data_IF_005104432952
#
_entry.id   IF_005104432952
#
_cell.length_a   1.000
_cell.length_b   1.000
_cell.length_c   1.000
_cell.angle_alpha   90.00
_cell.angle_beta   90.00
_cell.angle_gamma   90.00
#
_symmetry.space_group_name_H-M   'P 1'
#
loop_
_entity.id
_entity.type
_entity.pdbx_description
1 polymer ?
#
# COMPACT_ATOMS: atom_id res chain seq x y z
N UNK A 1 4.20 19.17 6.00
CA UNK A 1 4.69 17.50 5.78
C UNK A 1 2.88 16.56 6.26
N UNK A 2 2.77 16.48 5.54
CA UNK A 2 1.54 15.21 5.85
C UNK A 2 2.35 14.04 6.77
N UNK A 3 1.36 14.24 7.84
CA UNK A 3 2.14 12.67 8.93
C UNK A 3 1.20 11.59 8.02
N UNK A 4 2.25 10.85 8.30
CA UNK A 4 1.12 9.47 7.56
C UNK A 4 0.77 8.61 9.13
N UNK A 5 -0.23 8.46 8.67
CA UNK A 5 -1.07 7.70 9.65
C UNK A 5 -1.41 6.28 9.29
N UNK A 6 -0.65 5.26 9.70
CA UNK A 6 -0.76 3.54 10.13
C UNK A 6 -1.71 3.15 10.69
N UNK A 7 -2.60 2.31 9.95
CA UNK A 7 -3.78 1.31 11.07
C UNK A 7 -2.96 0.71 10.95
N UNK A 8 -2.59 -0.25 12.04
CA UNK A 8 -2.02 -1.67 12.50
C UNK A 8 -3.13 -2.58 12.77
N UNK A 9 -2.72 -3.86 12.08
CA UNK A 9 -3.99 -5.24 12.56
C UNK A 9 -2.85 -6.14 13.32
N UNK A 10 -2.99 -6.57 13.73
CA UNK A 10 -2.76 -7.37 14.75
C UNK A 10 -3.23 -7.94 16.23
N UNK A 11 -2.23 -8.88 16.89
CA UNK A 11 -2.70 -9.56 18.60
C UNK A 11 -2.52 -8.37 18.93
N UNK A 12 -2.40 -8.47 20.31
CA UNK A 12 -2.22 -7.48 21.26
C UNK A 12 -1.25 -7.04 21.65
N UNK A 13 -0.31 -8.30 21.67
CA UNK A 13 1.12 -8.74 21.78
C UNK A 13 1.72 -7.56 20.52
N UNK A 14 1.45 -7.55 19.12
CA UNK A 14 2.13 -7.10 18.44
C UNK A 14 1.80 -5.56 18.44
N UNK A 15 0.59 -5.35 19.18
CA UNK A 15 0.23 -3.59 19.07
C UNK A 15 0.71 -2.94 20.25
N UNK A 16 1.27 -4.01 21.10
CA UNK A 16 2.04 -3.36 22.27
C UNK A 16 3.11 -3.12 22.23
N UNK A 17 3.85 -4.12 21.58
CA UNK A 17 5.33 -3.58 21.17
C UNK A 17 5.85 -2.54 19.97
N UNK A 18 4.56 -1.97 18.75
CA UNK A 18 4.73 -0.74 18.39
C UNK A 18 4.47 0.31 19.16
N UNK A 19 3.45 0.56 20.04
CA UNK A 19 2.97 1.38 21.27
C UNK A 19 4.17 1.96 21.95
N UNK A 20 4.85 0.79 22.00
CA UNK A 20 6.55 0.97 22.93
C UNK A 20 7.54 1.60 22.06
N UNK A 21 7.34 1.45 20.61
CA UNK A 21 8.27 2.00 19.62
C UNK A 21 7.71 3.27 19.28
N UNK A 22 6.59 4.07 19.39
CA UNK A 22 6.03 5.15 19.16
C UNK A 22 6.60 6.43 18.92
N UNK A 23 7.39 6.59 19.88
CA UNK A 23 8.69 8.14 19.79
C UNK A 23 9.91 7.97 18.72
N UNK A 24 9.64 6.54 18.08
CA UNK A 24 10.59 6.31 17.40
C UNK A 24 10.84 6.22 16.20
N UNK A 25 8.79 5.86 15.74
CA UNK A 25 8.38 6.31 14.30
C UNK A 25 8.43 6.99 13.88
N UNK A 26 8.37 7.30 12.87
CA UNK A 26 8.54 8.61 11.68
C UNK A 26 6.67 8.67 10.94
N UNK A 27 5.99 7.73 11.39
CA UNK A 27 4.42 8.10 11.03
C UNK A 27 3.70 8.10 12.78
N UNK A 28 2.38 8.23 12.75
CA UNK A 28 1.35 8.06 13.73
C UNK A 28 0.64 6.39 13.57
N UNK A 29 0.37 6.12 14.67
CA UNK A 29 0.07 4.56 15.04
C UNK A 29 -1.63 5.08 15.09
N UNK A 30 -2.50 3.83 14.75
CA UNK A 30 -4.04 3.85 14.26
C UNK A 30 -3.95 2.34 15.05
N UNK A 31 -4.23 2.16 16.30
CA UNK A 31 -4.03 0.65 16.28
C UNK A 31 -6.02 0.07 15.99
N UNK A 32 -6.36 -1.32 15.70
CA UNK A 32 -7.16 -2.22 15.61
C UNK A 32 -8.36 -1.95 16.71
N UNK A 33 -9.14 -1.93 16.40
CA UNK A 33 -10.56 -1.92 17.47
C UNK A 33 -11.18 -3.63 17.22
N UNK A 34 -11.88 -3.70 18.06
CA UNK A 34 -12.76 -5.27 17.73
C UNK A 34 -13.71 -5.33 16.38
N UNK A 35 -13.83 -4.49 16.37
CA UNK A 35 -14.63 -3.80 14.45
C UNK A 35 -14.30 -3.36 13.34
N UNK A 36 -13.71 -4.40 12.40
CA UNK A 36 -12.87 -4.40 11.42
C UNK A 36 -13.53 -3.11 10.60
N UNK A 37 -15.02 -3.25 10.01
CA UNK A 37 -15.76 -2.46 9.46
C UNK A 37 -14.88 -0.79 9.72
N UNK A 38 -15.15 -0.77 11.35
CA UNK A 38 -14.85 0.84 11.91
C UNK A 38 -13.51 1.18 11.81
N UNK A 39 -12.66 0.56 11.85
CA UNK A 39 -11.10 0.40 11.60
C UNK A 39 -11.19 0.91 10.08
N UNK A 40 -11.76 -0.06 9.22
CA UNK A 40 -11.24 0.38 7.84
C UNK A 40 -11.87 1.71 7.58
N UNK A 41 -12.59 2.50 8.05
CA UNK A 41 -13.50 3.59 8.19
C UNK A 41 -13.30 4.94 8.73
N UNK A 42 -11.82 4.80 9.41
CA UNK A 42 -10.89 5.71 9.78
C UNK A 42 -9.68 6.48 8.63
N UNK A 43 -9.25 7.35 8.91
CA UNK A 43 -8.37 7.88 8.01
C UNK A 43 -7.06 7.73 8.07
N UNK A 44 -6.92 6.50 7.44
CA UNK A 44 -5.10 6.33 7.05
C UNK A 44 -4.72 6.24 5.91
N UNK A 45 -3.46 5.90 5.75
CA UNK A 45 -2.49 5.99 4.44
C UNK A 45 -1.95 4.65 4.24
N UNK A 46 -1.53 3.90 5.08
CA UNK A 46 -1.27 2.67 5.22
C UNK A 46 -1.94 1.69 5.83
N UNK A 47 -1.89 0.54 5.78
CA UNK A 47 -2.33 -0.69 6.21
C UNK A 47 -1.20 -1.71 7.06
N UNK A 48 -0.94 -1.58 7.81
CA UNK A 48 0.35 -2.71 8.56
C UNK A 48 -0.82 -4.11 9.11
N UNK A 49 -0.47 -4.78 8.48
CA UNK A 49 -1.09 -6.01 8.68
C UNK A 49 0.32 -7.18 8.97
N UNK A 50 0.28 -8.15 10.56
CA UNK A 50 0.77 -8.36 11.06
C UNK A 50 -0.04 -10.13 10.50
N UNK A 51 0.80 -10.84 10.51
CA UNK A 51 0.62 -12.52 9.84
C UNK A 51 -0.26 -13.30 10.98
N UNK A 52 -0.24 -13.07 12.10
CA UNK A 52 -1.18 -13.81 13.17
C UNK A 52 -2.49 -12.82 12.77
N UNK A 53 -3.24 -11.90 11.96
CA UNK A 53 -4.43 -11.58 11.86
C UNK A 53 -4.90 -12.47 10.75
N UNK A 54 -3.82 -12.46 9.58
CA UNK A 54 -4.35 -13.30 8.48
C UNK A 54 -4.88 -14.52 9.19
N UNK A 55 -4.47 -15.27 10.05
CA UNK A 55 -4.44 -16.41 9.89
C UNK A 55 -5.50 -17.09 11.02
N UNK A 56 -6.40 -15.79 11.81
CA UNK A 56 -7.50 -16.46 12.60
C UNK A 56 -8.73 -16.08 11.81
N UNK A 57 -8.93 -15.55 10.47
CA UNK A 57 -10.38 -15.84 9.59
C UNK A 57 -10.02 -15.64 7.78
N UNK A 58 -10.48 -16.66 7.19
CA UNK A 58 -10.95 -16.55 6.18
C UNK A 58 -11.82 -15.32 5.69
N UNK A 59 -12.21 -15.21 6.00
CA UNK A 59 -13.41 -13.69 5.99
C UNK A 59 -12.54 -12.33 5.54
N UNK A 60 -11.46 -12.00 6.78
CA UNK A 60 -10.97 -10.77 6.73
C UNK A 60 -9.86 -10.82 5.75
N UNK A 61 -9.35 -11.58 5.15
CA UNK A 61 -8.24 -11.81 3.55
C UNK A 61 -9.44 -11.55 2.71
N UNK A 62 -10.74 -11.12 2.51
CA UNK A 62 -11.32 -11.21 1.35
C UNK A 62 -11.57 -9.34 1.32
N UNK A 63 -11.66 -9.16 2.66
CA UNK A 63 -12.06 -7.57 3.06
C UNK A 63 -10.80 -7.13 2.61
N UNK A 64 -9.89 -7.26 3.53
CA UNK A 64 -8.86 -6.59 2.87
C UNK A 64 -7.97 -6.82 1.54
N UNK A 65 -8.15 -7.99 0.95
CA UNK A 65 -7.99 -7.72 -0.79
C UNK A 65 -8.32 -6.99 -1.45
N UNK A 66 -10.18 -6.28 -1.07
CA UNK A 66 -10.51 -5.27 -1.97
C UNK A 66 -10.03 -3.78 -1.53
N UNK A 67 -9.43 -3.72 -0.45
CA UNK A 67 -8.77 -2.57 -0.12
C UNK A 67 -8.09 -1.72 -0.91
N UNK A 68 -8.23 -0.57 -1.59
CA UNK A 68 -6.79 0.19 -2.04
C UNK A 68 -6.51 1.19 -1.69
N UNK A 69 -5.95 0.81 -0.53
CA UNK A 69 -4.78 1.51 -0.02
C UNK A 69 -3.43 0.62 0.21
N UNK A 70 -2.33 1.41 0.29
CA UNK A 70 -0.92 0.54 0.42
C UNK A 70 -1.12 -0.37 1.85
N UNK A 71 -0.66 -1.74 1.56
CA UNK A 71 -0.69 -2.98 2.41
C UNK A 71 0.66 -3.57 2.67
N UNK A 72 0.99 -3.40 4.01
CA UNK A 72 2.54 -3.93 4.10
C UNK A 72 2.34 -5.29 5.19
N UNK A 73 2.52 -6.51 4.91
CA UNK A 73 2.73 -6.99 5.87
C UNK A 73 3.68 -7.56 7.05
N UNK A 74 3.52 -7.50 7.97
CA UNK A 74 4.99 -8.24 8.93
C UNK A 74 4.27 -9.00 9.51
N UNK A 75 5.87 -10.41 8.99
CA UNK A 75 5.41 -11.63 9.41
C UNK A 75 7.48 -12.06 9.92
N UNK A 76 7.31 -13.40 10.38
CA UNK A 76 8.20 -14.24 10.45
C UNK A 76 8.79 -14.63 9.30
N UNK A 77 9.71 -15.04 8.99
CA UNK A 77 10.34 -15.69 7.44
C UNK A 77 9.91 -16.12 6.50
N UNK A 78 9.25 -17.14 7.31
CA UNK A 78 8.26 -18.52 6.78
C UNK A 78 7.20 -18.76 6.37
N UNK A 79 6.33 -17.26 6.09
CA UNK A 79 5.38 -17.31 5.82
C UNK A 79 5.09 -16.78 4.01
N UNK A 80 4.12 -17.46 3.32
CA UNK A 80 3.89 -17.29 1.94
C UNK A 80 3.02 -16.11 2.44
N UNK A 81 3.38 -15.38 0.94
CA UNK A 81 3.07 -13.88 1.27
C UNK A 81 1.28 -14.40 0.33
N UNK A 82 0.74 -13.73 0.79
CA UNK A 82 -1.00 -13.35 -0.12
C UNK A 82 -0.44 -12.61 -1.18
N UNK A 83 -1.02 -12.85 -2.35
CA UNK A 83 -1.17 -12.22 -2.92
C UNK A 83 -2.02 -10.69 -3.02
N UNK A 84 -1.02 -9.31 -3.36
CA UNK A 84 -2.10 -7.94 -3.13
C UNK A 84 -1.20 -7.48 -2.26
N UNK A 85 0.01 -7.31 -1.76
CA UNK A 85 1.04 -6.82 -0.21
C UNK A 85 1.59 -5.97 -1.28
N UNK A 86 1.72 -4.52 -0.91
CA UNK A 86 2.99 -3.57 -1.66
C UNK A 86 4.29 -3.77 -0.95
N UNK A 87 4.70 -4.44 0.02
CA UNK A 87 6.00 -4.23 0.60
C UNK A 87 5.56 -5.49 1.63
N UNK A 88 6.76 -6.29 2.24
CA UNK A 88 7.23 -7.18 3.29
C UNK A 88 7.83 -6.44 4.19
N UNK A 89 7.34 -6.52 5.44
CA UNK A 89 8.48 -6.71 6.85
C UNK A 89 8.90 -8.01 7.60
N UNK A 90 10.22 -8.50 7.35
CA UNK A 90 10.49 -9.89 8.05
C UNK A 90 10.84 -9.16 9.46
N UNK A 91 10.42 -9.97 10.17
CA UNK A 91 10.69 -9.71 11.74
C UNK A 91 12.11 -10.95 12.19
N UNK A 92 12.51 -10.79 13.03
CA UNK A 92 13.13 -9.03 13.64
C UNK A 92 13.34 -8.40 12.58
N UNK A 93 13.20 -6.65 13.03
CA UNK A 93 13.17 -5.88 12.24
C UNK A 93 14.39 -5.03 12.87
N UNK A 94 14.69 -4.00 12.83
CA UNK A 94 14.92 -2.77 13.51
C UNK A 94 14.12 -1.31 12.86
N UNK A 95 13.92 -0.47 13.62
CA UNK A 95 12.83 0.85 13.53
C UNK A 95 13.22 1.54 12.26
N UNK A 96 14.64 1.70 11.97
CA UNK A 96 14.55 2.49 10.74
C UNK A 96 14.51 1.92 9.61
N UNK A 97 14.63 0.11 9.63
CA UNK A 97 13.78 -0.29 8.34
C UNK A 97 12.46 -0.29 8.13
N UNK A 98 11.97 -0.22 9.51
CA UNK A 98 10.19 -0.15 9.16
C UNK A 98 9.99 1.19 9.19
N UNK A 99 10.10 2.06 9.48
CA UNK A 99 10.25 3.75 8.98
C UNK A 99 10.38 3.33 7.35
N UNK A 100 11.42 3.57 7.07
CA UNK A 100 11.75 3.32 5.89
C UNK A 100 10.71 2.29 4.79
N UNK A 101 10.73 1.29 4.66
CA UNK A 101 9.66 0.40 3.91
C UNK A 101 8.20 1.11 4.42
N UNK A 102 7.94 1.85 5.35
CA UNK A 102 6.48 2.94 4.94
C UNK A 102 5.85 4.23 4.53
N UNK A 103 7.16 4.90 4.71
CA UNK A 103 7.98 5.81 3.70
C UNK A 103 7.58 5.43 2.21
N UNK A 104 8.82 4.43 1.47
CA UNK A 104 8.96 4.28 0.61
C UNK A 104 8.02 3.48 -0.40
N UNK A 105 6.97 2.77 0.73
CA UNK A 105 5.59 2.11 0.30
C UNK A 105 4.42 3.30 -0.42
N UNK A 106 4.66 4.26 0.42
CA UNK A 106 3.81 5.56 0.23
C UNK A 106 3.79 6.16 -0.95
N UNK A 107 5.48 6.55 -0.82
CA UNK A 107 6.47 7.33 -2.39
C UNK A 107 6.25 6.32 -3.53
N UNK A 108 6.29 5.41 -3.84
CA UNK A 108 5.55 3.90 -5.01
C UNK A 108 5.14 4.30 -5.39
N UNK A 109 3.80 4.48 -4.31
CA UNK A 109 2.49 4.02 -4.57
C UNK A 109 1.93 6.06 -5.17
N UNK A 110 2.25 6.81 -4.73
CA UNK A 110 1.84 8.13 -5.62
C UNK A 110 2.52 8.09 -6.61
N UNK A 111 3.91 8.08 -7.40
CA UNK A 111 4.82 8.30 -7.90
C UNK A 111 3.41 7.27 -9.22
N UNK A 112 3.63 6.03 -9.08
CA UNK A 112 2.41 5.05 -9.96
C UNK A 112 1.36 6.02 -10.03
N UNK A 113 0.60 6.47 -9.46
CA UNK A 113 -0.47 6.81 -9.55
C UNK A 113 -0.70 8.52 -10.38
N UNK A 114 0.64 9.22 -9.69
CA UNK A 114 0.98 10.62 -10.56
C UNK A 114 1.42 9.91 -12.20
N UNK A 115 2.20 8.90 -12.26
CA UNK A 115 2.60 8.34 -13.48
C UNK A 115 1.46 7.94 -14.42
N UNK A 116 0.11 7.38 -14.02
CA UNK A 116 -0.87 6.85 -14.21
C UNK A 116 -2.05 7.94 -14.73
N UNK A 117 -2.51 7.44 -16.35
CA UNK A 117 -3.53 8.39 -16.52
C UNK A 117 -4.60 7.38 -17.76
N UNK A 118 -5.84 7.09 -16.58
CA UNK A 118 -6.79 7.06 -16.98
C UNK A 118 -7.43 7.27 -18.51
N UNK A 119 -7.77 6.44 -19.79
CA UNK A 119 -8.68 7.30 -20.61
C UNK A 119 -9.33 6.21 -21.29
N UNK A 120 -10.61 6.69 -20.74
CA UNK A 120 -12.04 5.47 -20.99
C UNK A 120 -11.45 3.96 -20.53
N UNK A 121 -11.30 3.11 -21.63
CA UNK A 121 -10.90 1.94 -21.48
C UNK A 121 -8.92 1.69 -21.29
N UNK A 122 -8.10 2.41 -21.53
CA UNK A 122 -6.86 2.14 -21.52
C UNK A 122 -6.20 3.46 -20.13
N UNK A 123 -5.26 2.94 -19.86
CA UNK A 123 -4.54 3.27 -18.67
C UNK A 123 -2.91 3.57 -19.58
N UNK A 124 -2.93 4.75 -19.54
CA UNK A 124 -1.14 5.19 -19.77
C UNK A 124 -0.75 5.20 -18.48
N UNK A 125 0.33 4.10 -18.73
CA UNK A 125 1.62 4.26 -17.45
C UNK A 125 2.62 5.29 -18.32
N UNK A 126 3.39 6.30 -18.06
CA UNK A 126 3.83 7.51 -18.36
C UNK A 126 5.84 6.73 -17.93
N UNK A 127 5.50 6.28 -16.85
CA UNK A 127 7.22 5.69 -16.20
C UNK A 127 7.52 4.88 -17.19
N UNK A 128 6.33 3.43 -17.44
CA UNK A 128 6.96 2.43 -17.67
C UNK A 128 6.94 2.49 -19.42
N UNK A 129 6.26 3.61 -20.28
CA UNK A 129 6.08 3.96 -21.12
C UNK A 129 5.27 3.15 -22.00
N UNK A 130 3.92 2.92 -21.15
CA UNK A 130 3.34 1.80 -21.81
C UNK A 130 1.53 2.31 -21.59
N UNK A 131 0.71 1.45 -22.77
CA UNK A 131 -0.34 1.64 -22.59
C UNK A 131 -1.14 0.49 -22.18
N UNK A 132 -2.06 0.59 -21.37
CA UNK A 132 -2.50 -0.95 -21.30
C UNK A 132 -3.87 -0.63 -21.58
N UNK A 133 -4.67 -1.85 -22.08
CA UNK A 133 -6.02 -1.86 -22.71
C UNK A 133 -6.09 -3.58 -22.36
N UNK A 134 -7.05 -4.05 -21.61
CA UNK A 134 -7.47 -5.08 -20.57
C UNK A 134 -6.63 -5.72 -20.66
N UNK A 135 -5.77 -7.08 -20.66
CA UNK A 135 -4.67 -7.98 -20.48
C UNK A 135 -3.48 -7.67 -21.21
N UNK A 136 -3.56 -6.59 -22.50
CA UNK A 136 -2.89 -6.10 -23.41
C UNK A 136 -1.80 -5.04 -23.11
N UNK A 137 -1.18 -4.85 -23.65
CA UNK A 137 -0.09 -3.53 -23.74
C UNK A 137 0.92 -2.98 -24.97
N UNK A 138 0.71 -2.18 -25.25
CA UNK A 138 1.97 -1.48 -26.38
C UNK A 138 3.35 -0.90 -25.73
N UNK A 139 3.88 -0.77 -26.08
CA UNK A 139 5.08 0.10 -25.96
C UNK A 139 4.76 1.41 -26.63
N UNK A 140 4.97 2.88 -25.96
CA UNK A 140 5.22 3.77 -26.47
C UNK A 140 6.70 4.61 -26.18
N UNK A 141 6.49 5.48 -27.34
CA UNK A 141 7.69 6.72 -27.23
C UNK A 141 7.71 7.86 -26.51
N UNK A 142 8.24 8.44 -25.66
CA UNK A 142 8.41 9.72 -25.36
C UNK A 142 7.61 10.72 -26.17
N UNK A 143 7.93 11.28 -27.21
CA UNK A 143 7.24 11.58 -28.31
C UNK A 143 5.41 11.17 -28.74
N UNK A 144 5.37 9.90 -28.41
CA UNK A 144 3.69 9.65 -28.22
C UNK A 144 2.78 9.72 -27.44
N UNK A 145 3.55 9.69 -25.82
CA UNK A 145 3.35 9.91 -24.70
C UNK A 145 3.01 11.12 -24.49
N UNK A 146 3.89 12.37 -25.01
CA UNK A 146 3.74 13.73 -24.98
C UNK A 146 2.62 14.22 -25.94
N UNK A 147 2.66 13.67 -27.32
CA UNK A 147 1.48 14.10 -27.90
C UNK A 147 0.15 13.39 -27.05
N UNK A 148 -0.33 12.12 -27.00
CA UNK A 148 -1.59 11.51 -25.97
C UNK A 148 -1.69 12.96 -24.95
N UNK A 149 -0.60 13.17 -23.75
CA UNK A 149 -0.82 14.33 -23.02
C UNK A 149 -1.41 16.03 -23.33
N UNK A 150 -0.74 16.31 -24.26
CA UNK A 150 -1.65 17.26 -25.44
C UNK A 150 -2.52 17.04 -25.40
N UNK A 151 -3.11 16.39 -25.79
CA UNK A 151 -4.66 16.02 -26.71
C UNK A 151 -5.68 15.57 -25.64
N UNK A 152 -4.71 15.37 -24.13
CA UNK A 152 -6.00 14.99 -23.14
C UNK A 152 -5.72 16.37 -22.62
N UNK A 153 -4.84 17.36 -22.76
CA UNK A 153 -5.34 18.52 -22.22
C UNK A 153 -5.84 19.17 -22.72
N UNK A 154 -6.27 19.27 -23.96
CA UNK A 154 -7.10 20.10 -24.58
C UNK A 154 -8.77 20.03 -24.41
N UNK A 155 -9.42 19.16 -23.44
CA UNK A 155 -10.35 18.75 -23.44
C UNK A 155 -10.96 20.23 -22.43
#
# INVERSE_FOLDING_TARGET
MHEINVLTLGSENFNTSLEELKDHLRFKLIFNSKNLSDDLSKNYDVLLIHEDYLKTKNMKKEIINKINKVKILVSHSSFDEPEHFYDKISLPTKVEVLNSIVENSIAKKNFNKNSSIIIKKYTLNKNEKKLFKDKSHILLTEKEIQLLELLLSNK
#
